data_IF_335759948065
#
_entry.id   IF_335759948065
#
_cell.length_a   1.000
_cell.length_b   1.000
_cell.length_c   1.000
_cell.angle_alpha   90.00
_cell.angle_beta   90.00
_cell.angle_gamma   90.00
#
_symmetry.space_group_name_H-M   'P 1'
#
loop_
_entity.id
_entity.type
_entity.pdbx_description
1 polymer ?
#
# COMPACT_ATOMS: atom_id res chain seq x y z
N UNK A 1 -25.98 44.77 24.46
CA UNK A 1 -24.18 43.83 25.03
C UNK A 1 -24.82 42.43 24.98
N UNK A 2 -26.07 42.04 25.56
CA UNK A 2 -26.58 40.34 25.87
C UNK A 2 -26.66 40.02 24.15
N UNK A 3 -26.87 40.30 23.20
CA UNK A 3 -27.32 39.93 21.95
C UNK A 3 -25.71 39.59 20.99
N UNK A 4 -24.73 40.65 21.59
CA UNK A 4 -23.38 39.62 20.86
C UNK A 4 -22.28 38.93 21.62
N UNK A 5 -23.15 38.54 22.87
CA UNK A 5 -22.49 36.94 23.59
C UNK A 5 -23.17 36.07 22.94
N UNK A 6 -24.42 36.28 22.74
CA UNK A 6 -25.61 34.80 22.56
C UNK A 6 -25.31 34.78 20.43
N UNK A 7 -24.56 35.62 20.23
CA UNK A 7 -24.12 35.37 18.76
C UNK A 7 -22.74 34.75 18.83
N UNK A 8 -22.02 35.11 19.96
CA UNK A 8 -20.73 34.61 19.78
C UNK A 8 -20.57 33.03 20.14
N UNK A 9 -21.77 32.79 21.08
CA UNK A 9 -21.31 31.30 21.74
C UNK A 9 -22.12 30.49 20.05
N UNK A 10 -23.24 31.18 19.74
CA UNK A 10 -23.75 30.46 18.47
C UNK A 10 -22.88 29.96 17.61
N UNK A 11 -21.75 30.99 16.92
CA UNK A 11 -21.22 30.83 15.92
C UNK A 11 -19.66 30.03 16.30
N UNK A 12 -19.42 29.55 17.77
CA UNK A 12 -18.32 28.76 18.49
C UNK A 12 -19.04 27.65 18.17
N UNK A 13 -20.04 27.20 18.10
CA UNK A 13 -21.30 25.59 18.41
C UNK A 13 -21.18 25.37 16.94
N UNK A 14 -21.61 26.08 15.97
CA UNK A 14 -21.31 26.12 14.81
C UNK A 14 -20.63 25.63 13.59
N UNK A 15 -19.37 26.32 14.73
CA UNK A 15 -17.56 26.15 13.90
C UNK A 15 -17.27 24.36 14.10
N UNK A 16 -17.45 24.33 15.87
CA UNK A 16 -16.97 23.17 15.93
C UNK A 16 -17.55 22.00 15.10
N UNK A 17 -19.05 22.52 15.21
CA UNK A 17 -19.84 21.27 14.54
C UNK A 17 -19.66 20.84 13.32
N UNK A 18 -19.03 22.23 12.56
CA UNK A 18 -18.67 22.25 11.30
C UNK A 18 -16.95 21.27 11.05
N UNK A 19 -16.33 22.08 12.00
CA UNK A 19 -14.78 21.11 12.45
C UNK A 19 -14.79 19.54 12.43
N UNK A 20 -16.32 19.26 13.59
CA UNK A 20 -16.08 17.84 13.47
C UNK A 20 -17.49 17.25 12.42
N UNK A 21 -17.57 17.58 11.28
CA UNK A 21 -17.91 17.07 10.31
C UNK A 21 -17.12 16.79 9.40
N UNK A 22 -16.29 17.47 9.49
CA UNK A 22 -14.97 17.61 8.27
C UNK A 22 -14.48 16.43 8.53
N UNK A 23 -13.93 16.70 9.86
CA UNK A 23 -13.06 15.55 10.32
C UNK A 23 -13.20 13.68 10.09
N UNK A 24 -14.72 13.87 9.97
CA UNK A 24 -15.23 12.48 9.88
C UNK A 24 -15.47 12.41 8.14
N UNK A 25 -16.05 13.33 8.32
CA UNK A 25 -16.41 13.19 6.24
C UNK A 25 -15.03 13.28 5.24
N UNK A 26 -14.05 14.11 5.44
CA UNK A 26 -13.15 14.12 5.09
C UNK A 26 -11.78 12.77 5.34
N UNK A 27 -11.79 12.26 6.89
CA UNK A 27 -11.20 11.11 6.87
C UNK A 27 -11.67 10.07 6.08
N UNK A 28 -13.06 9.71 5.80
CA UNK A 28 -13.72 8.86 5.33
C UNK A 28 -13.82 8.94 3.39
N UNK A 29 -14.02 10.10 3.18
CA UNK A 29 -13.37 10.32 1.62
C UNK A 29 -12.17 9.87 1.16
N UNK A 30 -10.82 10.21 1.81
CA UNK A 30 -9.73 9.75 2.14
C UNK A 30 -9.01 8.37 2.20
N UNK A 31 -10.22 7.36 3.17
CA UNK A 31 -9.99 6.09 3.23
C UNK A 31 -10.62 5.63 1.97
N UNK A 32 -11.98 5.63 1.52
CA UNK A 32 -12.62 4.89 -0.12
C UNK A 32 -11.45 5.80 -1.19
N UNK A 33 -10.66 6.93 -1.03
CA UNK A 33 -9.91 6.91 -2.48
C UNK A 33 -8.66 6.29 -1.87
N UNK A 34 -8.54 5.77 -0.99
CA UNK A 34 -7.30 4.79 -0.74
C UNK A 34 -7.46 3.63 -1.31
N UNK A 35 -8.55 3.02 -0.83
CA UNK A 35 -9.21 1.72 -1.34
C UNK A 35 -9.31 1.69 -2.61
N UNK A 36 -10.05 3.04 -3.01
CA UNK A 36 -9.97 2.95 -4.56
C UNK A 36 -8.67 2.81 -5.33
N UNK A 37 -7.55 3.51 -5.02
CA UNK A 37 -6.37 3.67 -5.78
C UNK A 37 -5.97 1.96 -5.44
N UNK A 38 -5.74 1.48 -4.38
CA UNK A 38 -5.30 0.59 -4.08
C UNK A 38 -5.96 -0.91 -5.16
N UNK A 39 -7.09 -0.78 -4.77
CA UNK A 39 -7.97 -2.21 -6.02
C UNK A 39 -7.63 -1.50 -7.46
N UNK A 40 -7.48 -0.24 -7.74
CA UNK A 40 -6.75 -0.30 -9.52
C UNK A 40 -5.78 -0.34 -9.67
N UNK A 41 -4.91 -0.44 -8.79
CA UNK A 41 -3.24 -0.95 -8.59
C UNK A 41 -3.74 -2.99 -9.07
N UNK A 42 -4.14 -3.05 -7.57
CA UNK A 42 -4.57 -4.63 -7.89
C UNK A 42 -5.57 -5.32 -9.23
N UNK A 43 -6.13 -4.27 -9.71
CA UNK A 43 -6.99 -4.73 -10.99
C UNK A 43 -6.14 -4.37 -11.93
N UNK A 44 -5.09 -3.42 -11.95
CA UNK A 44 -4.46 -3.81 -12.92
C UNK A 44 -3.34 -4.80 -13.75
N UNK A 45 -2.80 -5.52 -12.43
CA UNK A 45 -2.42 -6.62 -11.53
C UNK A 45 -3.21 -7.79 -12.76
N UNK A 46 -4.51 -7.92 -12.44
CA UNK A 46 -5.17 -9.31 -12.83
C UNK A 46 -5.25 -8.79 -14.51
N UNK A 47 -5.45 -7.66 -14.55
CA UNK A 47 -5.79 -7.25 -16.13
C UNK A 47 -4.43 -7.94 -16.73
N UNK A 48 -3.24 -7.50 -16.07
CA UNK A 48 -1.95 -7.93 -17.21
C UNK A 48 -1.88 -9.50 -17.35
N UNK A 49 -2.02 -10.21 -15.56
CA UNK A 49 -2.72 -11.77 -15.91
C UNK A 49 -3.22 -12.14 -16.36
N UNK A 50 -4.83 -11.67 -16.98
CA UNK A 50 -5.42 -11.99 -17.67
C UNK A 50 -4.87 -12.15 -19.30
N UNK A 51 -4.30 -10.90 -19.73
CA UNK A 51 -3.48 -10.75 -20.92
C UNK A 51 -2.29 -11.50 -21.18
N UNK A 52 -1.81 -12.03 -20.23
CA UNK A 52 -0.90 -13.10 -20.22
C UNK A 52 -1.43 -14.57 -20.28
N UNK A 53 -2.39 -14.79 -20.12
CA UNK A 53 -2.55 -16.00 -20.40
C UNK A 53 -3.13 -16.67 -22.15
N UNK A 54 -3.28 -15.62 -22.29
CA UNK A 54 -3.61 -15.43 -24.10
C UNK A 54 -1.95 -15.24 -25.14
N UNK A 55 -0.97 -15.14 -24.20
CA UNK A 55 0.09 -14.85 -24.73
C UNK A 55 1.09 -15.63 -24.43
N UNK A 56 1.88 -16.49 -25.29
CA UNK A 56 2.70 -17.52 -24.80
C UNK A 56 3.82 -16.60 -25.11
N UNK A 57 4.65 -17.14 -24.10
CA UNK A 57 5.98 -16.06 -23.42
C UNK A 57 5.85 -15.15 -22.55
N UNK A 58 4.81 -14.94 -22.00
CA UNK A 58 4.94 -13.76 -20.64
C UNK A 58 5.78 -14.79 -19.36
N UNK A 59 7.54 -14.55 -19.30
CA UNK A 59 7.64 -15.02 -18.13
C UNK A 59 7.48 -15.29 -16.77
N UNK A 60 7.61 -16.36 -16.14
CA UNK A 60 6.69 -16.56 -14.81
C UNK A 60 7.24 -15.36 -13.60
N UNK A 61 8.28 -15.20 -13.76
CA UNK A 61 9.08 -14.15 -12.98
C UNK A 61 7.92 -12.98 -12.65
N UNK A 62 7.49 -12.21 -14.17
CA UNK A 62 6.60 -11.25 -14.08
C UNK A 62 5.21 -11.59 -13.95
N UNK A 63 4.57 -12.93 -13.87
CA UNK A 63 3.63 -13.93 -13.31
C UNK A 63 3.69 -13.79 -11.76
N UNK A 64 4.51 -13.77 -11.03
CA UNK A 64 4.62 -14.09 -9.67
C UNK A 64 4.44 -12.60 -9.36
N UNK A 65 5.14 -11.20 -9.93
CA UNK A 65 4.97 -9.85 -9.71
C UNK A 65 3.64 -9.85 -10.13
N UNK A 66 2.99 -9.55 -10.90
CA UNK A 66 1.45 -9.27 -11.25
C UNK A 66 0.94 -10.03 -9.81
N UNK A 67 1.11 -11.20 -9.42
CA UNK A 67 0.03 -11.61 -8.87
C UNK A 67 0.40 -11.12 -7.11
N UNK A 68 1.69 -10.71 -6.97
CA UNK A 68 2.40 -10.11 -5.94
C UNK A 68 1.43 -8.39 -5.58
N UNK A 69 1.44 -7.97 -6.64
CA UNK A 69 0.71 -6.41 -7.02
C UNK A 69 -0.92 -6.57 -6.57
N UNK A 70 -1.23 -7.97 -7.07
CA UNK A 70 -3.28 -8.37 -7.22
C UNK A 70 -2.79 -8.60 -5.09
N UNK A 71 -2.23 -9.11 -4.24
CA UNK A 71 -2.03 -9.58 -3.16
C UNK A 71 -2.09 -8.47 -2.28
N UNK A 72 -0.84 -7.83 -2.68
CA UNK A 72 -0.37 -6.48 -1.97
C UNK A 72 -1.47 -5.73 -1.82
N UNK A 73 -2.18 -5.11 -3.26
CA UNK A 73 -3.00 -4.21 -3.37
C UNK A 73 -4.03 -3.92 -3.15
N UNK A 74 -4.74 -5.54 -2.85
CA UNK A 74 -6.18 -6.10 -2.10
C UNK A 74 -5.62 -5.83 -0.50
N UNK A 75 -4.84 -6.21 -0.25
CA UNK A 75 -4.02 -6.19 1.32
C UNK A 75 -4.17 -4.72 2.05
N UNK A 76 -3.98 -3.89 0.85
CA UNK A 76 -3.40 -2.28 1.18
C UNK A 76 -4.93 -1.70 1.36
N UNK A 77 -6.07 -2.21 -0.25
CA UNK A 77 -7.09 -1.68 0.13
C UNK A 77 -7.58 -2.04 1.46
N UNK A 78 -7.80 -3.83 2.11
CA UNK A 78 -8.23 -4.02 3.32
C UNK A 78 -8.07 -3.10 4.54
N UNK A 79 -6.73 -2.64 4.54
CA UNK A 79 -5.99 -2.15 6.06
C UNK A 79 -6.19 -0.55 5.85
N UNK A 80 -6.92 -0.43 4.45
CA UNK A 80 -6.91 1.46 4.31
C UNK A 80 -8.97 1.36 4.17
N UNK A 81 -9.33 -0.08 4.25
CA UNK A 81 -10.87 0.23 3.93
C UNK A 81 -11.38 0.59 5.91
N UNK A 82 -12.51 1.63 6.14
CA UNK A 82 -12.79 2.04 7.16
C UNK A 82 -13.86 0.77 7.45
N UNK A 83 -14.10 -0.09 6.74
CA UNK A 83 -14.98 -1.34 7.51
C UNK A 83 -13.85 -2.57 7.56
N UNK A 84 -12.38 -2.38 7.38
CA UNK A 84 -11.71 -4.24 7.62
C UNK A 84 -12.09 -4.69 6.29
N UNK A 85 -11.36 -6.00 6.51
CA UNK A 85 -11.70 -7.23 5.63
C UNK A 85 -12.37 -7.96 5.73
N UNK A 86 -12.63 -8.99 5.00
CA UNK A 86 -13.04 -9.96 5.23
C UNK A 86 -12.53 -11.42 5.50
N UNK A 87 -11.05 -11.37 5.80
CA UNK A 87 -10.20 -12.35 6.16
C UNK A 87 -10.01 -12.37 7.69
N UNK A 88 -9.27 -13.30 8.12
CA UNK A 88 -8.59 -13.18 9.80
C UNK A 88 -7.38 -12.51 9.44
N UNK A 89 -6.78 -11.85 9.96
CA UNK A 89 -5.58 -11.47 9.92
C UNK A 89 -4.07 -12.28 9.64
N UNK A 90 -4.62 -13.82 10.44
CA UNK A 90 -3.59 -14.42 10.42
C UNK A 90 -3.52 -14.97 8.45
N UNK A 91 -4.70 -15.11 7.92
CA UNK A 91 -4.69 -15.09 6.42
C UNK A 91 -3.52 -14.31 5.48
N UNK A 92 -3.79 -13.12 5.68
CA UNK A 92 -3.23 -11.59 5.60
C UNK A 92 -1.38 -11.71 5.95
N UNK A 93 -1.25 -12.31 7.34
CA UNK A 93 0.13 -12.62 7.35
C UNK A 93 0.54 -13.51 7.11
N UNK A 94 0.25 -14.53 6.57
CA UNK A 94 0.80 -15.96 5.89
C UNK A 94 0.81 -15.61 4.67
N UNK A 95 -0.16 -14.87 4.03
CA UNK A 95 -0.14 -14.11 2.52
C UNK A 95 1.10 -13.39 2.26
N UNK A 96 1.53 -12.68 3.25
CA UNK A 96 2.16 -11.60 3.19
C UNK A 96 4.05 -12.11 3.51
N UNK A 97 3.63 -13.20 4.39
CA UNK A 97 5.16 -13.93 5.17
C UNK A 97 6.04 -15.15 3.81
N UNK A 98 4.64 -15.26 2.87
CA UNK A 98 4.81 -15.93 1.82
C UNK A 98 5.50 -15.09 0.70
N UNK A 99 5.03 -13.61 0.51
CA UNK A 99 5.42 -13.30 -0.32
C UNK A 99 6.79 -12.56 -0.21
N UNK A 100 6.71 -12.24 0.80
CA UNK A 100 8.20 -11.86 1.54
C UNK A 100 9.20 -12.81 1.15
N UNK A 101 9.13 -14.09 1.46
CA UNK A 101 10.23 -15.03 1.48
C UNK A 101 10.01 -15.27 0.45
N UNK A 102 9.21 -15.75 -0.77
CA UNK A 102 9.96 -15.83 -2.22
C UNK A 102 10.28 -14.73 -2.26
N UNK A 103 10.25 -13.44 -2.45
CA UNK A 103 11.09 -12.02 -3.21
C UNK A 103 12.47 -11.62 -2.82
N UNK A 104 12.18 -12.54 -1.12
CA UNK A 104 13.84 -12.21 -0.67
C UNK A 104 14.85 -13.42 -1.29
N UNK A 105 14.11 -14.82 -1.34
CA UNK A 105 14.80 -15.69 -1.78
C UNK A 105 15.21 -15.28 -3.24
N UNK A 106 14.44 -14.90 -4.10
CA UNK A 106 14.52 -14.64 -5.56
C UNK A 106 15.77 -13.67 -5.86
N UNK A 107 15.68 -12.34 -4.70
CA UNK A 107 16.32 -11.24 -4.73
C UNK A 107 18.13 -12.41 -4.12
N UNK A 108 18.17 -12.58 -3.11
CA UNK A 108 19.64 -13.64 -2.63
C UNK A 108 19.94 -14.69 -3.63
N UNK A 109 19.07 -14.86 -4.85
CA UNK A 109 19.51 -15.52 -5.69
C UNK A 109 20.15 -14.91 -7.00
N UNK A 110 19.37 -13.70 -7.42
CA UNK A 110 19.98 -12.98 -8.45
C UNK A 110 21.84 -12.57 -8.23
N UNK A 111 21.45 -12.06 -6.61
CA UNK A 111 23.33 -11.62 -6.43
C UNK A 111 23.93 -12.90 -6.29
N UNK A 112 23.70 -13.59 -6.70
CA UNK A 112 24.60 -14.78 -6.57
C UNK A 112 24.96 -15.40 -8.47
N UNK A 113 23.35 -14.95 -9.05
CA UNK A 113 23.52 -15.42 -10.21
C UNK A 113 23.15 -14.13 -11.15
N UNK A 114 23.66 -12.96 -11.45
CA UNK A 114 23.00 -11.82 -12.44
C UNK A 114 22.44 -12.58 -13.69
N UNK A 115 21.55 -11.80 -13.71
CA UNK A 115 20.46 -11.95 -15.04
C UNK A 115 20.16 -10.51 -15.36
N UNK A 116 20.28 -10.51 -16.79
CA UNK A 116 19.45 -8.66 -17.34
C UNK A 116 18.15 -8.49 -16.41
N UNK A 117 18.35 -7.65 -16.34
CA UNK A 117 17.46 -6.57 -15.88
C UNK A 117 15.92 -7.02 -15.90
N UNK A 118 15.24 -7.12 -15.84
CA UNK A 118 13.73 -7.40 -16.37
C UNK A 118 12.96 -5.60 -16.43
N UNK A 119 13.17 -5.19 -17.20
CA UNK A 119 14.00 -3.36 -17.24
C UNK A 119 12.48 -2.47 -16.59
N UNK A 120 10.93 -2.63 -16.25
CA UNK A 120 10.07 -2.04 -15.95
C UNK A 120 9.27 -2.47 -14.61
N UNK A 121 9.85 -3.89 -14.01
CA UNK A 121 9.86 -4.26 -12.46
C UNK A 121 10.59 -3.77 -11.47
N UNK A 122 9.86 -3.52 -10.27
CA UNK A 122 10.62 -3.16 -9.08
C UNK A 122 11.64 -4.64 -9.02
N UNK A 123 12.88 -3.92 -8.02
CA UNK A 123 13.36 -4.90 -7.52
C UNK A 123 12.74 -6.36 -6.63
N UNK A 124 13.20 -6.99 -6.96
CA UNK A 124 12.82 -8.18 -6.02
C UNK A 124 12.68 -8.04 -4.66
N UNK A 125 13.99 -7.44 -4.22
CA UNK A 125 14.06 -6.66 -2.48
C UNK A 125 12.63 -5.22 -2.76
N UNK A 126 12.49 -4.72 -3.51
CA UNK A 126 11.28 -3.73 -3.46
C UNK A 126 9.95 -4.96 -2.97
N UNK A 127 9.63 -5.96 -3.54
CA UNK A 127 8.51 -6.27 -3.14
C UNK A 127 8.43 -7.08 -1.72
N UNK A 128 9.76 -7.60 -1.53
CA UNK A 128 9.76 -8.41 -0.21
C UNK A 128 10.06 -7.50 0.71
N UNK A 129 10.63 -6.28 0.67
CA UNK A 129 10.54 -5.22 1.82
C UNK A 129 9.07 -4.24 1.71
N UNK A 130 8.09 -4.35 0.88
CA UNK A 130 6.47 -4.04 0.99
C UNK A 130 5.64 -5.49 1.65
N UNK A 131 5.95 -6.31 1.28
CA UNK A 131 5.55 -7.67 1.79
C UNK A 131 5.83 -7.33 4.05
N UNK A 132 7.12 -7.91 3.87
CA UNK A 132 7.19 -7.14 5.07
C UNK A 132 6.43 -6.32 6.06
N UNK A 133 6.62 -5.10 5.01
CA UNK A 133 6.32 -4.01 5.87
C UNK A 133 4.79 -4.26 6.65
N UNK A 134 3.95 -4.67 5.15
CA UNK A 134 2.67 -5.40 5.51
C UNK A 134 2.47 -6.43 6.41
N UNK A 135 3.35 -7.48 6.76
CA UNK A 135 3.47 -7.94 7.74
C UNK A 135 3.73 -7.06 9.21
N UNK A 136 4.49 -6.24 8.84
CA UNK A 136 4.63 -5.46 10.58
C UNK A 136 3.23 -4.49 10.34
N UNK A 137 2.78 -4.02 9.86
CA UNK A 137 1.75 -3.16 10.10
C UNK A 137 0.46 -3.89 10.87
N UNK A 138 0.36 -5.51 10.15
CA UNK A 138 -0.93 -6.40 10.77
C UNK A 138 -0.05 -6.98 12.42
N UNK A 139 0.96 -6.93 12.50
CA UNK A 139 1.57 -7.52 14.07
C UNK A 139 1.74 -6.19 14.84
N UNK A 140 1.39 -5.09 14.19
CA UNK A 140 2.00 -3.78 15.17
C UNK A 140 0.81 -3.20 15.68
N UNK A 141 -0.91 -3.87 14.99
CA UNK A 141 -1.34 -3.34 15.57
C UNK A 141 -2.24 -4.11 16.67
N UNK A 142 -2.65 -3.45 17.52
CA UNK A 142 -3.65 -4.28 18.20
C UNK A 142 -4.89 -5.50 17.93
N UNK A 143 -4.90 -6.77 18.62
CA UNK A 143 -5.96 -8.23 17.80
C UNK A 143 -7.13 -7.05 18.53
N UNK A 144 -7.86 -6.71 17.53
CA UNK A 144 -9.28 -6.44 17.90
C UNK A 144 -10.23 -6.45 16.52
N UNK A 145 -11.56 -6.49 17.01
CA UNK A 145 -12.02 -6.92 15.49
C UNK A 145 -12.43 -5.64 14.38
N UNK A 146 -11.84 -4.26 14.93
CA UNK A 146 -11.53 -3.45 14.05
C UNK A 146 -10.17 -2.78 13.87
N UNK A 147 -9.34 -4.20 14.31
CA UNK A 147 -7.81 -3.67 13.84
C UNK A 147 -7.45 -3.86 12.39
N UNK A 148 -7.96 -3.81 11.62
CA UNK A 148 -7.83 -3.77 10.25
C UNK A 148 -8.13 -2.37 9.55
N UNK A 149 -8.97 -1.75 10.51
CA UNK A 149 -9.15 -0.30 10.02
C UNK A 149 -8.74 0.67 10.82
N UNK A 150 -7.43 0.49 11.61
CA UNK A 150 -6.71 1.09 12.35
C UNK A 150 -5.99 2.37 11.95
N UNK A 151 -5.93 2.66 10.80
CA UNK A 151 -5.89 3.84 10.00
C UNK A 151 -6.34 4.50 9.79
N UNK A 152 -7.60 4.56 10.34
CA UNK A 152 -8.37 5.88 10.23
C UNK A 152 -9.20 5.82 11.77
N UNK A 153 -8.80 4.93 12.74
CA UNK A 153 -9.26 5.28 14.00
C UNK A 153 -8.03 6.57 14.79
N UNK A 154 -9.33 7.01 15.54
CA UNK A 154 -8.45 8.24 16.38
C UNK A 154 -7.79 7.41 17.68
N UNK A 155 -6.73 7.84 17.97
CA UNK A 155 -5.81 7.02 18.99
C UNK A 155 -4.55 6.59 18.99
N UNK A 156 -3.66 6.08 20.23
CA UNK A 156 -2.65 5.22 19.91
C UNK A 156 -2.54 4.09 19.23
N UNK A 157 -2.45 3.35 18.14
CA UNK A 157 -2.53 2.29 17.31
C UNK A 157 -1.47 1.35 17.25
N UNK A 158 -0.59 1.86 17.94
CA UNK A 158 0.69 0.84 18.44
C UNK A 158 0.55 -0.40 19.19
N UNK A 159 0.37 -1.39 19.33
CA UNK A 159 0.19 -2.70 19.96
C UNK A 159 1.90 -3.04 20.87
N UNK A 160 1.53 -3.57 21.92
CA UNK A 160 2.96 -3.63 22.87
C UNK A 160 3.72 -4.37 21.75
N UNK A 161 3.84 -4.87 20.56
CA UNK A 161 4.88 -5.43 19.33
C UNK A 161 5.17 -4.26 18.32
N UNK A 162 5.30 -3.16 18.61
CA UNK A 162 5.33 -1.98 17.71
C UNK A 162 6.53 -1.83 18.06
N UNK A 163 7.31 -1.89 16.77
CA UNK A 163 9.02 -0.96 17.23
C UNK A 163 8.73 0.51 15.98
N UNK A 164 8.87 1.07 17.32
CA UNK A 164 8.77 2.06 15.67
C UNK A 164 10.17 2.48 14.97
N UNK A 165 11.38 2.27 15.34
CA UNK A 165 12.31 2.36 14.85
C UNK A 165 12.25 1.48 13.69
N UNK A 166 11.95 0.05 13.88
CA UNK A 166 11.63 -0.56 12.56
C UNK A 166 10.80 -0.10 11.67
N UNK A 167 9.95 0.54 11.74
CA UNK A 167 8.75 1.04 11.06
C UNK A 167 9.43 2.28 9.82
N UNK A 168 9.99 3.02 10.88
CA UNK A 168 11.18 4.19 9.81
C UNK A 168 11.89 3.70 9.35
N UNK A 169 12.47 2.36 9.60
CA UNK A 169 13.48 1.75 8.56
C UNK A 169 12.99 0.78 7.26
N UNK A 170 11.54 0.49 7.38
CA UNK A 170 10.95 0.22 6.04
C UNK A 170 10.82 1.28 5.77
N UNK A 171 9.88 2.38 6.07
CA UNK A 171 9.78 3.58 5.73
C UNK A 171 11.07 4.24 4.40
N UNK A 172 12.22 4.06 5.22
CA UNK A 172 13.83 4.71 4.21
C UNK A 172 13.90 3.91 3.47
N UNK A 173 13.74 2.35 3.61
CA UNK A 173 13.66 1.26 2.41
C UNK A 173 13.10 0.99 1.60
N UNK A 174 11.32 1.37 1.62
CA UNK A 174 10.93 2.04 0.67
C UNK A 174 11.03 3.25 -0.28
N UNK A 175 11.26 4.31 0.39
CA UNK A 175 11.60 5.21 -0.95
C UNK A 175 13.20 5.29 -1.42
N UNK A 176 13.87 4.71 -0.78
CA UNK A 176 15.15 3.96 -1.84
C UNK A 176 14.72 3.44 -2.98
N UNK A 177 14.07 2.09 -2.66
CA UNK A 177 13.83 1.22 -3.47
C UNK A 177 12.85 1.54 -4.90
N UNK A 178 12.00 2.52 -4.26
CA UNK A 178 11.26 3.72 -5.26
C UNK A 178 11.92 4.32 -6.14
N UNK A 179 12.92 4.90 -5.85
CA UNK A 179 13.86 6.20 -6.15
C UNK A 179 14.47 5.49 -7.89
N UNK A 180 14.44 4.22 -8.22
CA UNK A 180 14.94 3.65 -9.27
C UNK A 180 13.03 3.86 -10.44
N UNK A 181 12.79 2.98 -9.89
CA UNK A 181 11.24 2.97 -10.33
C UNK A 181 10.41 4.51 -10.88
N UNK A 182 10.82 5.61 -9.94
CA UNK A 182 10.76 6.75 -10.22
C UNK A 182 11.32 7.20 -11.55
N UNK A 183 12.69 7.05 -11.71
CA UNK A 183 13.86 7.53 -13.00
C UNK A 183 12.94 6.58 -14.52
N UNK A 184 12.45 4.92 -13.81
CA UNK A 184 11.92 4.74 -15.13
C UNK A 184 10.80 4.81 -15.17
N UNK A 185 9.96 5.36 -14.43
CA UNK A 185 8.23 5.92 -14.78
C UNK A 185 8.51 7.49 -15.68
N UNK A 186 9.48 7.99 -15.51
CA UNK A 186 9.71 9.50 -16.19
C UNK A 186 10.16 8.98 -17.41
N UNK A 187 11.32 8.07 -17.49
CA UNK A 187 12.30 7.77 -18.66
C UNK A 187 11.87 7.21 -19.71
N UNK A 188 10.63 5.97 -19.19
CA UNK A 188 10.25 5.13 -19.84
C UNK A 188 9.05 5.34 -21.46
N UNK A 189 8.99 5.05 -22.50
CA UNK A 189 7.49 5.66 -23.47
C UNK A 189 6.67 4.62 -23.06
N UNK A 190 5.51 4.47 -23.06
CA UNK A 190 4.49 3.39 -22.56
C UNK A 190 4.27 3.16 -23.99
N UNK A 191 4.31 1.83 -24.17
CA UNK A 191 4.13 0.92 -25.34
C UNK A 191 2.20 1.18 -25.67
N UNK A 192 1.40 0.97 -26.21
CA UNK A 192 0.12 0.82 -26.32
C UNK A 192 -0.48 -0.52 -25.56
N UNK A 193 0.25 -1.68 -25.38
CA UNK A 193 0.07 -2.90 -25.16
C UNK A 193 0.40 -2.96 -23.58
N UNK A 194 -0.12 -3.23 -22.88
CA UNK A 194 -0.85 -3.54 -20.88
C UNK A 194 0.58 -4.20 -20.38
N UNK A 195 0.65 -5.48 -20.95
CA UNK A 195 2.17 -6.05 -20.45
C UNK A 195 3.31 -5.34 -20.51
N UNK A 196 3.60 -4.63 -21.70
CA UNK A 196 5.33 -3.96 -22.20
C UNK A 196 5.22 -2.68 -21.87
N UNK A 197 4.11 -1.61 -21.31
CA UNK A 197 3.79 -0.66 -21.01
C UNK A 197 4.81 -0.31 -19.51
N UNK A 198 5.81 -0.22 -19.93
CA UNK A 198 6.91 -0.09 -18.66
C UNK A 198 6.31 0.87 -17.81
N UNK A 199 5.84 2.30 -17.77
CA UNK A 199 5.58 3.36 -17.48
C UNK A 199 4.44 3.06 -16.63
N UNK A 200 3.42 2.40 -16.86
CA UNK A 200 2.55 2.21 -15.86
C UNK A 200 2.56 1.42 -15.18
N UNK A 201 3.39 0.41 -15.66
CA UNK A 201 3.82 -0.57 -14.42
C UNK A 201 4.88 0.17 -13.40
N UNK A 202 5.38 1.25 -14.03
CA UNK A 202 6.07 1.64 -12.74
C UNK A 202 5.15 2.16 -11.88
N UNK A 203 4.69 3.19 -12.71
CA UNK A 203 3.77 4.30 -11.96
C UNK A 203 2.49 3.61 -10.97
N UNK A 204 2.20 2.26 -10.94
CA UNK A 204 1.40 1.24 -10.40
C UNK A 204 2.17 0.68 -9.27
N UNK A 205 3.53 0.79 -9.06
CA UNK A 205 4.61 0.63 -7.96
C UNK A 205 4.76 1.71 -7.42
N UNK A 206 5.25 2.80 -7.91
CA UNK A 206 5.55 3.92 -7.26
C UNK A 206 3.86 4.49 -5.91
N UNK A 207 2.69 4.12 -6.73
CA UNK A 207 1.85 4.47 -5.33
C UNK A 207 1.43 3.94 -4.95
N UNK A 208 1.55 2.20 -4.88
CA UNK A 208 1.86 1.27 -4.03
C UNK A 208 2.80 1.75 -2.84
N UNK A 209 3.94 1.85 -3.22
CA UNK A 209 5.03 1.88 -2.46
C UNK A 209 4.82 3.75 -1.61
N UNK A 210 4.28 4.54 -2.19
CA UNK A 210 3.69 5.56 -1.31
C UNK A 210 2.98 5.32 -0.47
N UNK A 211 1.56 4.80 -1.19
CA UNK A 211 0.22 4.30 0.22
C UNK A 211 1.05 3.28 1.35
N UNK A 212 1.92 2.51 1.03
CA UNK A 212 2.29 1.46 2.00
C UNK A 212 2.93 2.61 3.26
N UNK A 213 3.80 3.51 2.73
CA UNK A 213 4.69 4.22 3.30
C UNK A 213 4.07 5.50 3.98
N UNK A 214 2.57 5.97 3.76
CA UNK A 214 1.73 6.43 4.27
C UNK A 214 1.18 5.88 5.22
N UNK A 215 0.70 4.48 5.22
CA UNK A 215 -0.23 4.18 5.97
C UNK A 215 1.05 3.02 6.98
N UNK A 216 2.18 3.04 7.07
CA UNK A 216 3.08 3.14 8.17
C UNK A 216 3.39 4.26 8.65
N UNK A 217 3.38 5.32 8.24
CA UNK A 217 3.30 7.03 8.94
C UNK A 217 2.17 6.99 9.91
N UNK A 218 1.01 6.47 9.59
CA UNK A 218 -0.33 6.61 10.21
C UNK A 218 -0.02 5.73 11.53
N UNK A 219 0.77 4.59 11.73
CA UNK A 219 0.97 3.33 12.42
C UNK A 219 1.74 4.18 13.58
N UNK A 220 3.12 4.93 13.31
CA UNK A 220 4.23 5.43 14.18
C UNK A 220 3.48 6.59 15.07
#
# INVERSE_FOLDING_TARGET
>A
MRDAAALRDRLVALWRVTLARWDSSGVLILAWTGVAGFLAVGGYGVARLVAAASRPGYPGCHRAVDVAHVLMGVGMAVMASPVGGPLPMAAWQTAFVLITAWFLGAWAYRLRHPVDRVGWHGSALHHALGAAAMVYMLTAVPHSPSAMAAAWTPGPHTGRAALPLLGWALIAALVVTALPLLRAALRTPCARDILTCGRRAAWAQLAMSAGMAAMLATLL
#
